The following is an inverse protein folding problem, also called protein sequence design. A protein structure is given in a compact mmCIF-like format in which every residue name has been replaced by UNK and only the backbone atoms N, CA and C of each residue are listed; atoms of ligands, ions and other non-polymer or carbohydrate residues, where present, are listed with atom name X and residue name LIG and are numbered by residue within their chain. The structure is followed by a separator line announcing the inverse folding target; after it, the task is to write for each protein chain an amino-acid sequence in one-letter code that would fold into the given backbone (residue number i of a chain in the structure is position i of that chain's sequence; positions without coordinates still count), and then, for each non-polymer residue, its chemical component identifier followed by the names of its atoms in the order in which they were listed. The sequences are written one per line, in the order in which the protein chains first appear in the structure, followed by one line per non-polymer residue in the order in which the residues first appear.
data_IF_632533463740
#
_entry.id   IF_632533463740
#
_cell.length_a   1.000
_cell.length_b   1.000
_cell.length_c   1.000
_cell.angle_alpha   90.00
_cell.angle_beta   90.00
_cell.angle_gamma   90.00
#
_symmetry.space_group_name_H-M   'P 1'
#
loop_
_entity.id
_entity.type
_entity.pdbx_description
1 polymer ?
#
# COMPACT_ATOMS: atom_id res chain seq x y z
N UNK A 1 10.61 -10.62 9.36
CA UNK A 1 10.62 -10.37 7.92
C UNK A 1 9.97 -8.84 8.03
N UNK A 2 9.81 -7.91 7.02
CA UNK A 2 9.96 -6.87 7.09
C UNK A 2 9.28 -6.66 5.47
N UNK A 3 8.06 -6.28 5.20
CA UNK A 3 7.22 -5.47 3.94
C UNK A 3 7.36 -4.16 4.30
N UNK A 4 7.84 -3.39 2.94
CA UNK A 4 8.14 -2.15 2.80
C UNK A 4 7.06 -1.65 1.43
N UNK A 5 5.97 -1.30 1.68
CA UNK A 5 5.22 -0.73 0.78
C UNK A 5 5.53 0.77 0.07
N UNK A 6 5.92 0.70 -1.16
CA UNK A 6 6.13 2.23 -1.94
C UNK A 6 4.79 2.45 -2.90
N UNK A 7 4.34 3.53 -2.68
CA UNK A 7 3.13 4.07 -3.39
C UNK A 7 4.48 4.79 -4.61
N UNK A 8 3.55 4.93 -5.92
CA UNK A 8 4.15 5.02 -6.84
C UNK A 8 4.10 6.78 -7.18
N UNK A 9 5.56 7.45 -7.51
CA UNK A 9 5.53 8.65 -7.40
C UNK A 9 4.33 9.73 -8.19
N UNK A 10 4.34 10.83 -8.14
CA UNK A 10 3.31 11.80 -8.88
C UNK A 10 2.95 10.79 -10.02
N UNK A 11 1.54 10.96 -10.30
CA UNK A 11 1.23 10.28 -11.92
C UNK A 11 0.21 10.79 -12.79
N UNK A 12 1.05 10.93 -14.11
CA UNK A 12 0.20 11.33 -15.41
C UNK A 12 -0.86 10.34 -15.78
N UNK A 13 -1.89 10.19 -15.29
CA UNK A 13 -3.11 9.24 -16.04
C UNK A 13 -3.49 9.19 -16.80
N UNK A 14 -2.91 10.21 -17.56
CA UNK A 14 -3.47 10.04 -19.11
C UNK A 14 -2.46 9.10 -20.07
N UNK A 15 -1.31 9.02 -19.99
CA UNK A 15 -0.10 7.92 -20.30
C UNK A 15 0.45 6.72 -19.10
N UNK A 16 -0.59 6.67 -17.94
CA UNK A 16 -0.41 5.87 -16.78
C UNK A 16 1.28 5.49 -16.82
N UNK A 17 1.97 6.84 -16.90
CA UNK A 17 2.84 7.39 -16.17
C UNK A 17 3.61 8.08 -14.90
N UNK A 18 4.76 8.91 -14.87
CA UNK A 18 4.70 9.68 -13.87
C UNK A 18 4.71 11.35 -14.57
N UNK A 19 4.47 12.09 -14.34
CA UNK A 19 4.73 13.85 -14.37
C UNK A 19 6.26 14.10 -13.99
N UNK A 20 6.46 15.45 -14.83
CA UNK A 20 7.71 15.23 -14.64
C UNK A 20 8.52 15.54 -12.79
N UNK A 21 7.70 15.77 -11.97
CA UNK A 21 8.00 15.92 -10.54
C UNK A 21 7.85 14.48 -10.33
N UNK A 22 7.17 13.33 -10.90
CA UNK A 22 6.82 12.12 -10.29
C UNK A 22 8.53 11.53 -10.46
N UNK A 23 9.05 12.30 -11.95
CA UNK A 23 10.21 11.35 -12.17
C UNK A 23 11.73 11.98 -11.35
N UNK A 24 11.51 13.05 -10.69
CA UNK A 24 12.04 13.67 -9.83
C UNK A 24 12.04 13.30 -8.20
N UNK A 25 10.22 12.71 -7.86
CA UNK A 25 10.42 12.27 -6.61
C UNK A 25 11.12 10.78 -7.10
N UNK A 26 10.58 10.12 -8.18
CA UNK A 26 11.57 8.71 -8.41
C UNK A 26 12.77 8.84 -7.96
N UNK A 27 13.43 9.51 -8.96
CA UNK A 27 15.20 9.52 -8.39
C UNK A 27 15.50 9.83 -7.26
N UNK A 28 15.16 10.74 -6.42
CA UNK A 28 15.36 10.57 -5.07
C UNK A 28 14.53 9.38 -4.09
N UNK A 29 13.61 8.69 -3.99
CA UNK A 29 13.14 7.52 -4.02
C UNK A 29 14.07 6.50 -4.10
N UNK A 30 14.71 6.42 -5.67
CA UNK A 30 15.65 5.41 -5.93
C UNK A 30 17.27 5.68 -5.16
N UNK A 31 17.40 7.19 -4.76
CA UNK A 31 18.76 7.10 -3.88
C UNK A 31 18.61 6.55 -1.90
N UNK A 32 17.36 6.38 -2.00
CA UNK A 32 16.76 5.94 -0.90
C UNK A 32 16.97 4.91 -0.45
N UNK A 33 15.98 3.59 -2.06
CA UNK A 33 16.22 2.44 -1.80
C UNK A 33 17.13 1.47 -2.09
N UNK A 34 18.30 2.38 -3.05
CA UNK A 34 19.54 2.00 -3.67
C UNK A 34 20.31 1.41 -2.41
N UNK A 35 19.68 2.11 -1.37
CA UNK A 35 20.60 1.14 0.22
C UNK A 35 20.41 0.69 1.04
N UNK A 36 19.49 -0.21 1.06
CA UNK A 36 18.25 -1.19 1.83
C UNK A 36 19.13 -2.50 1.23
N UNK A 37 18.88 -3.05 1.97
CA UNK A 37 19.28 -4.85 1.86
C UNK A 37 17.99 -5.32 1.22
N UNK A 38 17.80 -5.80 0.11
CA UNK A 38 16.42 -6.12 -0.07
C UNK A 38 16.70 -7.38 -0.54
N UNK A 39 15.95 -8.29 -0.23
CA UNK A 39 15.43 -9.95 -1.22
C UNK A 39 14.73 -9.75 -2.14
N UNK A 40 13.58 -9.09 -2.12
CA UNK A 40 12.74 -9.33 -3.35
C UNK A 40 12.16 -8.14 -3.53
N UNK A 41 11.87 -7.81 -4.91
CA UNK A 41 11.06 -7.28 -5.15
C UNK A 41 10.10 -7.20 -6.17
N UNK A 42 8.98 -6.64 -5.94
CA UNK A 42 7.34 -6.63 -6.82
C UNK A 42 6.98 -5.42 -7.25
N UNK A 43 6.25 -5.67 -7.74
CA UNK A 43 5.43 -4.38 -8.34
C UNK A 43 4.17 -4.53 -9.25
N UNK A 44 2.98 -3.55 -8.70
CA UNK A 44 1.89 -3.57 -9.65
C UNK A 44 1.91 -3.43 -11.42
N UNK A 45 1.23 -4.32 -11.88
CA UNK A 45 1.16 -4.50 -13.34
C UNK A 45 0.57 -2.61 -13.64
N UNK A 46 0.38 -1.26 -12.91
CA UNK A 46 0.22 -0.69 -13.60
C UNK A 46 1.75 0.49 -13.84
N UNK A 47 1.47 1.02 -15.13
CA UNK A 47 2.92 1.94 -15.38
C UNK A 47 3.18 2.46 -14.52
N UNK A 48 2.63 3.87 -13.75
CA UNK A 48 3.17 4.50 -12.84
C UNK A 48 3.89 3.65 -11.76
N UNK A 49 3.20 2.38 -11.65
CA UNK A 49 4.24 1.98 -10.31
C UNK A 49 5.39 1.25 -11.05
N UNK A 50 5.22 0.20 -12.09
CA UNK A 50 6.60 -0.10 -12.81
C UNK A 50 7.45 0.92 -13.05
N UNK A 51 7.01 2.60 -13.61
CA UNK A 51 8.17 3.41 -13.20
C UNK A 51 8.98 3.89 -12.35
N UNK A 52 8.03 3.98 -11.36
CA UNK A 52 8.34 4.14 -10.05
C UNK A 52 9.81 3.01 -9.96
N UNK A 53 9.33 2.02 -9.56
CA UNK A 53 10.12 0.89 -9.44
C UNK A 53 11.63 0.54 -10.29
N UNK A 54 11.64 0.90 -11.89
CA UNK A 54 12.23 0.88 -12.30
C UNK A 54 13.50 1.37 -12.40
N UNK A 55 13.17 2.97 -11.72
CA UNK A 55 14.20 4.08 -11.41
C UNK A 55 14.75 3.57 -10.61
N UNK A 56 14.39 2.76 -9.55
CA UNK A 56 14.73 2.58 -8.12
C UNK A 56 15.78 1.15 -8.38
N UNK A 57 15.12 0.26 -9.20
CA UNK A 57 16.21 -0.98 -9.93
C UNK A 57 17.42 -0.41 -11.28
N UNK A 58 16.72 0.04 -11.76
CA UNK A 58 18.19 0.65 -12.62
C UNK A 58 19.16 1.10 -11.61
N UNK A 59 19.04 2.38 -10.75
CA UNK A 59 19.96 3.02 -9.43
C UNK A 59 20.23 1.79 -8.36
N UNK A 60 20.00 0.50 -8.83
CA UNK A 60 20.57 -0.23 -7.94
C UNK A 60 21.49 -1.26 -8.78
N UNK A 61 21.45 -1.50 -9.81
CA UNK A 61 22.14 -1.78 -10.91
C UNK A 61 23.24 -1.22 -11.06
N UNK A 62 23.45 0.15 -11.27
CA UNK A 62 24.46 1.12 -11.16
C UNK A 62 25.31 0.52 -10.27
N UNK A 63 24.65 0.26 -8.77
CA UNK A 63 25.72 -0.37 -8.08
C UNK A 63 26.20 -1.43 -7.61
N UNK A 64 25.83 -2.56 -8.61
CA UNK A 64 26.45 -3.67 -9.28
C UNK A 64 25.02 -4.72 -8.64
N UNK A 65 24.17 -4.30 -7.93
CA UNK A 65 22.85 -4.61 -7.16
C UNK A 65 22.17 -5.06 -8.02
N UNK A 66 22.00 -5.69 -9.12
CA UNK A 66 20.82 -6.36 -10.18
C UNK A 66 20.00 -7.34 -9.12
N UNK A 67 18.82 -6.77 -9.24
CA UNK A 67 17.25 -7.11 -9.12
C UNK A 67 16.27 -7.04 -9.84
N UNK A 68 15.74 -8.20 -10.20
CA UNK A 68 14.30 -7.90 -11.46
C UNK A 68 13.07 -7.65 -10.14
N UNK A 69 12.29 -7.20 -10.68
CA UNK A 69 10.99 -7.58 -9.49
C UNK A 69 9.93 -7.89 -10.68
N UNK A 70 9.40 -8.91 -9.70
CA UNK A 70 8.27 -9.93 -10.20
C UNK A 70 6.86 -8.66 -10.17
N UNK A 71 5.93 -8.91 -11.24
CA UNK A 71 4.79 -8.31 -11.51
C UNK A 71 3.69 -9.29 -10.73
N UNK A 72 2.94 -8.48 -9.93
CA UNK A 72 1.75 -8.50 -8.88
C UNK A 72 0.88 -8.49 -9.75
N UNK A 73 -0.08 -9.15 -10.50
CA UNK A 73 -1.26 -8.61 -10.92
C UNK A 73 -2.34 -8.00 -10.02
N UNK A 74 -2.45 -8.69 -8.61
CA UNK A 74 -3.14 -8.28 -7.79
C UNK A 74 -2.86 -6.90 -7.08
N UNK A 75 -1.49 -6.39 -7.30
CA UNK A 75 -1.30 -5.55 -6.68
C UNK A 75 -1.66 -4.27 -6.75
N UNK A 76 -2.27 -4.39 -8.53
CA UNK A 76 -2.94 -3.33 -9.02
C UNK A 76 -3.96 -2.27 -7.91
N UNK A 77 -3.90 -1.29 -8.27
CA UNK A 77 -4.89 -0.09 -7.30
C UNK A 77 -6.08 -0.56 -6.97
N UNK A 78 -6.44 -0.34 -5.51
CA UNK A 78 -7.51 -1.17 -4.96
C UNK A 78 -8.64 -0.07 -5.54
N UNK A 79 -9.32 0.16 -6.86
CA UNK A 79 -9.68 1.21 -7.25
C UNK A 79 -10.91 0.65 -7.72
N UNK A 80 -12.26 1.18 -7.11
CA UNK A 80 -13.32 0.55 -7.75
C UNK A 80 -14.92 1.82 -7.44
N UNK A 81 -15.71 2.03 -8.45
CA UNK A 81 -16.88 2.79 -8.37
C UNK A 81 -17.95 2.02 -7.68
N UNK A 82 -18.58 2.75 -6.61
CA UNK A 82 -19.89 2.45 -6.04
C UNK A 82 -20.53 3.85 -6.19
N UNK A 83 -22.03 3.17 -5.38
CA UNK A 83 -23.14 4.28 -5.38
C UNK A 83 -23.34 4.20 -4.27
N UNK A 84 -23.86 5.43 -3.58
CA UNK A 84 -23.99 5.90 -2.45
C UNK A 84 -25.55 5.22 -2.43
N UNK A 85 -26.18 4.24 -1.23
CA UNK A 85 -27.65 3.86 -0.94
C UNK A 85 -28.88 4.91 -1.63
N UNK A 86 -28.70 5.84 -0.69
CA UNK A 86 -29.92 6.78 -0.64
C UNK A 86 -29.71 8.13 -1.65
N UNK A 87 -28.86 8.40 -2.41
CA UNK A 87 -28.62 9.44 -3.28
C UNK A 87 -28.49 8.65 -4.42
N UNK A 88 -28.04 7.61 -4.82
CA UNK A 88 -27.33 6.40 -6.42
C UNK A 88 -26.15 7.75 -6.82
N UNK A 89 -25.59 8.78 -5.99
CA UNK A 89 -24.30 9.22 -6.54
C UNK A 89 -23.41 8.58 -7.14
N UNK A 90 -22.29 8.77 -7.72
CA UNK A 90 -21.39 7.93 -7.97
C UNK A 90 -20.47 8.52 -6.94
N UNK A 91 -19.48 7.59 -6.18
CA UNK A 91 -18.26 7.39 -5.66
C UNK A 91 -17.22 6.35 -5.53
N UNK A 92 -16.13 6.95 -5.07
CA UNK A 92 -14.75 5.76 -5.02
C UNK A 92 -15.16 5.12 -3.55
N UNK A 93 -14.65 3.48 -3.78
CA UNK A 93 -14.06 3.00 -2.54
C UNK A 93 -13.98 3.47 -1.24
N UNK A 94 -12.70 4.31 -1.68
CA UNK A 94 -11.85 4.74 -0.51
C UNK A 94 -12.51 6.30 -0.23
N UNK A 95 -13.11 7.16 -0.93
CA UNK A 95 -13.14 8.74 -1.11
C UNK A 95 -14.82 8.76 -0.72
N UNK A 96 -14.71 9.04 0.70
CA UNK A 96 -16.26 8.96 1.12
C UNK A 96 -16.25 10.25 2.18
N UNK A 97 -17.45 11.25 1.97
CA UNK A 97 -17.71 12.52 2.44
C UNK A 97 -17.78 11.93 4.55
N UNK A 98 -16.98 12.84 4.99
CA UNK A 98 -16.86 12.49 5.75
C UNK A 98 -18.27 12.42 7.32
N UNK A 99 -19.28 13.06 7.14
CA UNK A 99 -20.57 12.66 7.42
C UNK A 99 -21.45 11.68 7.44
N UNK A 100 -21.12 11.10 6.54
CA UNK A 100 -21.44 9.55 5.51
C UNK A 100 -20.16 8.58 5.93
N UNK A 101 -19.09 8.90 6.19
CA UNK A 101 -18.26 7.57 6.75
C UNK A 101 -18.24 7.62 8.19
N UNK A 102 -18.61 8.77 9.27
CA UNK A 102 -18.54 8.86 10.68
C UNK A 102 -19.88 8.83 11.07
N UNK A 103 -20.71 8.31 10.32
CA UNK A 103 -22.40 8.10 10.64
C UNK A 103 -22.46 7.04 10.36
N UNK A 104 -21.42 6.24 9.74
CA UNK A 104 -21.67 4.42 9.35
C UNK A 104 -20.93 3.74 9.92
N UNK A 105 -21.10 3.07 11.41
CA UNK A 105 -20.41 2.54 12.26
C UNK A 105 -19.78 1.00 11.93
N UNK A 106 -20.48 0.99 10.39
CA UNK A 106 -20.37 -0.66 9.98
C UNK A 106 -18.84 -0.51 8.94
N UNK A 107 -18.89 0.64 8.84
CA UNK A 107 -17.45 1.53 7.79
C UNK A 107 -16.05 1.36 8.88
N UNK A 108 -15.75 1.11 9.96
CA UNK A 108 -15.40 1.51 11.18
C UNK A 108 -14.84 -0.45 11.47
N UNK A 109 -15.56 -0.81 11.48
CA UNK A 109 -15.64 -2.45 11.80
C UNK A 109 -14.52 -3.37 11.09
N UNK A 110 -13.81 -3.78 11.23
CA UNK A 110 -13.02 -4.59 10.38
C UNK A 110 -13.10 -5.58 10.10
N UNK A 111 -14.42 -6.25 10.24
CA UNK A 111 -15.08 -7.51 9.78
C UNK A 111 -16.30 -7.55 9.18
N UNK A 112 -16.91 -6.12 8.95
CA UNK A 112 -18.39 -5.45 8.68
C UNK A 112 -18.14 -4.46 7.30
N UNK A 113 -17.35 -3.94 7.27
CA UNK A 113 -16.79 -2.52 6.58
C UNK A 113 -17.15 -2.80 5.22
N UNK A 114 -16.49 -4.26 4.44
CA UNK A 114 -17.21 -4.26 2.95
C UNK A 114 -18.39 -4.99 2.74
N UNK A 115 -19.51 -5.45 4.19
CA UNK A 115 -20.70 -5.73 4.06
C UNK A 115 -21.78 -4.49 3.53
N UNK A 116 -21.40 -3.21 4.25
CA UNK A 116 -22.37 -2.06 3.80
C UNK A 116 -23.01 -2.54 2.63
N UNK A 117 -23.94 -1.37 2.84
CA UNK A 117 -24.70 -1.24 1.24
C UNK A 117 -24.13 -0.87 0.44
N UNK A 118 -22.99 0.70 0.66
CA UNK A 118 -22.34 0.65 0.22
C UNK A 118 -21.16 0.37 -1.08
N UNK A 119 -20.83 -0.25 0.01
CA UNK A 119 -19.49 -1.49 -0.55
C UNK A 119 -20.15 -2.87 -0.83
N UNK A 120 -21.54 -3.31 -0.86
CA UNK A 120 -21.83 -3.95 -1.87
C UNK A 120 -22.15 -3.66 -3.36
N UNK A 121 -22.16 -2.49 -3.36
CA UNK A 121 -22.86 -1.65 -4.46
C UNK A 121 -21.84 -1.96 -5.66
N UNK A 122 -20.31 -2.11 -5.45
CA UNK A 122 -19.20 -2.23 -6.13
C UNK A 122 -18.33 -3.73 -5.94
N UNK A 123 -19.09 -4.91 -5.05
CA UNK A 123 -18.42 -6.16 -4.97
C UNK A 123 -17.49 -6.02 -4.00
N UNK A 124 -17.16 -5.44 -3.29
CA UNK A 124 -15.65 -4.72 -2.53
C UNK A 124 -15.74 -6.17 -1.56
N UNK A 125 -16.42 -7.04 -1.11
CA UNK A 125 -16.29 -8.51 -0.78
C UNK A 125 -15.32 -8.81 -1.54
N UNK A 126 -15.88 -9.31 -2.74
CA UNK A 126 -15.23 -10.39 -3.44
C UNK A 126 -13.86 -10.17 -3.80
N UNK A 127 -14.16 -8.86 -4.30
CA UNK A 127 -12.64 -7.60 -4.23
C UNK A 127 -11.54 -7.80 -3.20
N UNK A 128 -11.76 -7.57 -1.95
CA UNK A 128 -11.09 -7.53 -1.47
C UNK A 128 -9.98 -9.06 -0.94
N UNK A 129 -11.19 -9.99 -0.58
CA UNK A 129 -11.23 -11.49 -0.51
C UNK A 129 -10.38 -12.11 -1.32
N UNK A 130 -9.84 -11.81 -2.75
CA UNK A 130 -9.54 -11.89 -3.94
C UNK A 130 -7.87 -11.63 -3.77
N UNK A 131 -7.42 -10.09 -3.11
CA UNK A 131 -6.34 -9.42 -3.06
C UNK A 131 -5.36 -10.08 -1.86
N UNK A 132 -6.55 -9.66 -0.72
CA UNK A 132 -5.81 -11.10 0.59
C UNK A 132 -5.41 -11.89 0.33
N UNK A 133 -6.10 -12.90 -0.14
CA UNK A 133 -5.47 -14.37 -0.43
C UNK A 133 -4.72 -14.63 -0.78
N UNK A 134 -4.29 -13.97 -1.95
CA UNK A 134 -3.58 -13.34 -3.07
C UNK A 134 -2.08 -12.97 -2.36
N UNK A 135 -2.16 -12.51 -1.40
CA UNK A 135 -1.54 -11.60 -0.33
C UNK A 135 -1.04 -12.90 0.70
N UNK A 136 -1.84 -13.56 1.23
CA UNK A 136 -1.54 -14.62 2.00
C UNK A 136 -0.81 -15.79 1.80
N UNK A 137 -1.37 -15.89 0.63
CA UNK A 137 -0.29 -16.64 -0.53
C UNK A 137 1.07 -16.54 -0.80
N UNK A 138 1.13 -15.45 -0.69
CA UNK A 138 2.94 -14.70 -1.09
C UNK A 138 3.59 -15.29 0.20
N UNK A 139 3.00 -14.64 1.69
CA UNK A 139 3.67 -14.54 2.79
C UNK A 139 3.68 -16.02 3.37
N UNK A 140 2.04 -17.07 2.78
CA UNK A 140 3.24 -18.83 2.78
C UNK A 140 4.35 -18.85 2.60
N UNK A 141 4.51 -18.33 1.49
CA UNK A 141 5.63 -19.02 0.18
C UNK A 141 7.28 -17.97 1.39
N UNK A 142 7.01 -16.87 2.36
CA UNK A 142 8.31 -16.60 3.11
C UNK A 142 8.15 -16.95 4.88
N UNK A 143 6.86 -18.50 4.91
CA UNK A 143 6.62 -18.98 6.08
C UNK A 143 6.19 -18.53 7.24
N UNK A 144 4.94 -17.69 6.90
CA UNK A 144 3.98 -17.10 7.18
C UNK A 144 2.15 -17.34 6.98
N UNK A 145 1.84 -18.29 7.59
CA UNK A 145 0.70 -18.84 7.09
C UNK A 145 -0.38 -17.96 8.39
N UNK A 146 -1.78 -17.57 7.85
CA UNK A 146 -2.43 -16.79 8.15
C UNK A 146 -3.10 -17.77 8.99
N UNK A 147 -3.80 -17.30 10.12
CA UNK A 147 -4.52 -18.04 11.17
C UNK A 147 -5.95 -17.29 11.04
N UNK A 148 -7.12 -17.81 11.43
CA UNK A 148 -8.52 -16.83 11.70
C UNK A 148 -8.80 -16.32 12.47
N UNK A 149 -8.15 -16.13 13.64
CA UNK A 149 -7.86 -14.86 14.37
C UNK A 149 -6.95 -13.68 13.69
N UNK A 150 -6.78 -14.13 12.82
CA UNK A 150 -5.81 -12.73 12.20
C UNK A 150 -4.36 -12.87 12.49
N UNK A 151 -3.75 -13.20 13.52
CA UNK A 151 -2.33 -14.32 13.66
C UNK A 151 -1.56 -14.79 12.35
N UNK A 152 -0.30 -15.10 12.40
CA UNK A 152 0.43 -16.36 11.81
C UNK A 152 1.07 -17.21 12.49
N UNK A 153 0.46 -18.51 11.55
CA UNK A 153 1.47 -19.68 12.04
C UNK A 153 2.96 -18.96 11.17
N UNK A 154 3.94 -19.26 11.94
CA UNK A 154 5.29 -18.97 11.28
C UNK A 154 5.91 -20.99 11.49
N UNK A 155 5.59 -20.90 10.33
CA UNK A 155 6.24 -22.41 9.58
C UNK A 155 8.03 -22.07 9.18
N UNK A 156 8.44 -21.25 9.35
CA UNK A 156 9.97 -20.68 9.17
C UNK A 156 10.30 -19.17 8.93
N UNK A 157 11.11 -18.84 10.35
CA UNK A 157 11.57 -17.88 10.98
C UNK A 157 12.32 -16.88 9.77
N UNK A 158 12.64 -15.68 9.17
CA UNK A 158 13.19 -15.13 8.72
C UNK A 158 13.16 -13.89 9.21
N UNK A 159 14.61 -13.09 8.59
CA UNK A 159 14.89 -11.72 8.57
C UNK A 159 14.34 -10.90 7.23
N UNK A 160 14.14 -11.62 6.05
CA UNK A 160 13.66 -11.02 4.64
C UNK A 160 13.13 -9.29 4.80
N UNK A 161 13.37 -8.66 3.97
CA UNK A 161 13.21 -7.73 3.23
C UNK A 161 12.61 -7.44 1.76
N UNK A 162 11.00 -7.79 1.78
CA UNK A 162 10.83 -7.46 0.56
C UNK A 162 9.87 -6.18 0.40
N UNK A 163 10.21 -5.70 -0.80
CA UNK A 163 9.33 -4.25 -1.45
C UNK A 163 8.90 -4.59 -2.76
N UNK A 164 7.57 -3.78 -2.70
CA UNK A 164 6.32 -3.96 -3.41
C UNK A 164 6.35 -2.34 -3.98
N UNK A 165 6.13 -2.23 -4.89
CA UNK A 165 5.98 -0.70 -5.28
C UNK A 165 4.80 -0.62 -5.91
N UNK A 166 3.59 -0.17 -5.30
CA UNK A 166 2.46 -0.31 -5.64
C UNK A 166 1.43 0.68 -5.30
N UNK A 167 0.42 1.35 -4.49
CA UNK A 167 -0.51 2.06 -4.70
C UNK A 167 -1.24 2.63 -3.09
N UNK A 168 -1.55 3.85 -2.97
CA UNK A 168 -2.77 4.29 -1.88
C UNK A 168 -3.75 3.00 -1.52
N UNK A 169 -4.73 2.60 -2.40
CA UNK A 169 -6.09 1.72 -1.87
C UNK A 169 -5.21 0.53 -1.53
N UNK A 170 -4.57 -0.04 -2.31
CA UNK A 170 -4.05 -1.95 -2.18
C UNK A 170 -3.33 -1.40 -0.72
N UNK A 171 -2.17 -0.49 -0.10
CA UNK A 171 -1.68 -0.71 0.56
C UNK A 171 -2.31 -0.11 2.10
N UNK A 172 -3.47 0.30 2.03
CA UNK A 172 -4.30 0.24 3.19
C UNK A 172 -4.97 -1.07 3.17
N UNK A 173 -5.64 -1.75 2.20
CA UNK A 173 -6.27 -3.06 2.30
C UNK A 173 -5.32 -3.98 2.71
N UNK A 174 -4.47 -4.25 2.57
CA UNK A 174 -2.63 -4.79 3.19
C UNK A 174 -2.45 -4.76 4.12
N UNK A 175 -2.25 -3.58 5.04
CA UNK A 175 -1.83 -2.92 6.39
C UNK A 175 -3.09 -3.19 7.20
N UNK A 176 -4.29 -2.80 6.49
CA UNK A 176 -5.50 -3.22 7.49
C UNK A 176 -5.69 -4.78 7.90
N UNK A 177 -5.72 -5.64 6.96
CA UNK A 177 -5.42 -7.04 6.87
C UNK A 177 -4.49 -7.70 7.61
N UNK A 178 -2.95 -7.09 7.99
CA UNK A 178 -2.25 -7.57 8.75
C UNK A 178 -2.79 -6.86 9.85
N UNK A 179 -3.26 -5.86 10.45
CA UNK A 179 -3.43 -5.15 11.48
C UNK A 179 -4.26 -5.45 12.52
N UNK A 180 -5.69 -5.27 11.02
CA UNK A 180 -7.24 -5.80 11.91
C UNK A 180 -7.28 -4.55 12.18
N UNK A 181 -7.27 -3.60 11.47
CA UNK A 181 -8.05 -2.30 10.83
C UNK A 181 -8.53 -2.47 9.75
N UNK A 182 -9.88 -1.51 9.78
CA UNK A 182 -10.52 -1.54 8.52
C UNK A 182 -9.77 -0.39 7.65
N UNK A 183 -9.74 -1.08 6.57
CA UNK A 183 -9.07 -0.11 4.94
C UNK A 183 -9.99 1.22 5.25
N UNK A 184 -10.99 1.22 5.03
CA UNK A 184 -11.37 2.19 5.22
C UNK A 184 -11.21 3.36 6.14
N UNK A 185 -11.09 2.71 7.02
CA UNK A 185 -10.51 3.70 8.22
C UNK A 185 -9.06 4.30 7.98
N UNK A 186 -8.07 3.55 7.42
CA UNK A 186 -6.82 3.78 6.80
C UNK A 186 -6.76 4.66 5.51
N UNK A 187 -8.25 4.95 4.75
CA UNK A 187 -8.23 5.49 3.37
C UNK A 187 -9.10 6.75 4.07
N UNK A 188 -9.63 7.08 5.08
CA UNK A 188 -10.11 8.01 5.30
C UNK A 188 -9.70 9.24 6.53
N UNK A 189 -8.54 8.33 7.08
CA UNK A 189 -7.97 9.20 7.83
C UNK A 189 -6.15 9.21 8.04
N UNK A 190 -5.71 8.56 7.34
CA UNK A 190 -4.15 8.35 6.72
C UNK A 190 -3.61 9.02 5.21
N UNK A 191 -2.85 9.73 5.09
CA UNK A 191 -2.76 10.35 4.13
C UNK A 191 -1.42 9.32 3.57
N UNK A 192 -0.84 9.17 2.72
CA UNK A 192 0.26 8.57 1.97
C UNK A 192 0.34 9.33 1.12
N UNK A 193 1.38 10.21 0.65
CA UNK A 193 1.96 11.22 -0.29
C UNK A 193 2.44 10.26 -1.46
N UNK A 194 2.89 10.65 -2.79
CA UNK A 194 3.37 10.19 -3.73
C UNK A 194 4.56 9.66 -3.30
N UNK A 195 5.29 8.50 -3.96
CA UNK A 195 6.37 7.93 -4.04
C UNK A 195 6.96 7.74 -2.01
N UNK A 196 5.99 8.17 -1.26
CA UNK A 196 5.90 7.58 -0.21
C UNK A 196 6.31 5.99 0.18
N UNK A 197 6.62 6.16 1.54
CA UNK A 197 7.13 4.43 2.05
C UNK A 197 6.33 4.18 3.43
N UNK A 198 5.70 3.19 3.44
CA UNK A 198 5.17 2.27 4.75
C UNK A 198 6.03 0.80 4.91
N UNK A 199 6.39 1.04 6.37
CA UNK A 199 6.72 -0.26 6.58
C UNK A 199 6.42 -0.98 7.50
N UNK A 200 5.89 -2.20 7.73
CA UNK A 200 5.50 -3.46 8.32
C UNK A 200 6.60 -4.07 8.54
N UNK A 201 6.25 -4.97 9.60
CA UNK A 201 7.75 -5.33 10.58
C UNK A 201 6.39 -6.70 10.92
N UNK A 202 7.30 -8.36 11.00
CA UNK A 202 6.34 -9.09 11.72
C UNK A 202 7.18 -9.19 12.88
N UNK A 203 6.66 -9.28 13.89
CA UNK A 203 7.07 -9.65 15.20
C UNK A 203 6.27 -10.99 15.83
N UNK A 204 7.75 -11.72 16.37
CA UNK A 204 7.31 -13.42 16.58
C UNK A 204 7.42 -13.37 18.74
N UNK A 205 6.65 -12.85 19.14
CA UNK A 205 6.26 -12.75 20.20
C UNK A 205 5.96 -13.94 21.17
N UNK A 206 5.49 -14.61 20.52
CA UNK A 206 4.92 -16.52 20.70
C UNK A 206 5.39 -17.24 19.93
N UNK A 207 6.01 -18.13 20.57
CA UNK A 207 6.76 -19.56 19.68
C UNK A 207 5.56 -20.03 18.88
N UNK A 208 6.06 -20.06 17.60
CA UNK A 208 5.49 -20.42 16.68
C UNK A 208 4.37 -19.43 16.14
N UNK A 209 4.31 -18.24 16.71
CA UNK A 209 3.50 -16.93 16.03
C UNK A 209 3.77 -16.03 16.46
N UNK A 210 3.55 -15.34 14.78
CA UNK A 210 3.42 -14.18 14.29
C UNK A 210 2.74 -12.86 14.32
N UNK A 211 2.52 -11.56 14.82
CA UNK A 211 1.82 -10.76 14.04
C UNK A 211 2.58 -9.84 13.45
N UNK A 212 1.93 -8.67 12.91
CA UNK A 212 2.50 -7.45 12.03
C UNK A 212 2.51 -6.07 12.77
N UNK A 213 3.38 -5.41 12.67
CA UNK A 213 3.00 -3.75 13.01
C UNK A 213 3.79 -3.02 12.33
N UNK A 214 2.99 -2.09 12.11
CA UNK A 214 3.59 -1.04 11.53
C UNK A 214 4.53 -0.06 11.73
N UNK A 215 5.29 0.00 11.35
CA UNK A 215 7.09 1.03 11.92
C UNK A 215 6.77 2.10 11.76
N UNK A 216 6.16 2.14 10.51
CA UNK A 216 7.01 3.59 9.74
C UNK A 216 5.62 3.60 8.63
N UNK A 217 4.45 4.87 8.43
CA UNK A 217 3.48 5.05 7.59
C UNK A 217 3.91 6.37 6.90
N UNK A 218 3.70 6.25 5.63
CA UNK A 218 3.53 7.66 4.60
C UNK A 218 4.94 8.52 4.51
N UNK A 219 5.97 7.75 4.94
CA UNK A 219 7.36 8.76 5.25
C UNK A 219 8.00 8.75 3.54
N UNK A 220 8.20 10.42 3.87
CA UNK A 220 8.92 11.39 2.53
C UNK A 220 10.15 11.51 2.95
N UNK A 221 10.41 10.72 3.87
CA UNK A 221 12.50 11.40 4.59
C UNK A 221 13.25 11.74 3.02
N UNK A 222 12.85 11.18 2.04
CA UNK A 222 13.76 11.12 0.59
C UNK A 222 13.59 12.70 -0.24
N UNK A 223 12.29 12.72 0.10
CA UNK A 223 11.96 14.22 -0.32
C UNK A 223 12.77 14.95 0.60
N UNK A 224 11.95 15.74 1.70
CA UNK A 224 12.25 16.07 2.63
C UNK A 224 13.62 16.68 3.08
N UNK A 225 14.77 15.44 3.22
CA UNK A 225 16.28 15.31 3.26
C UNK A 225 17.19 16.55 1.96
N UNK A 226 16.10 16.33 1.10
CA UNK A 226 16.31 17.12 -0.35
C UNK A 226 15.77 18.60 -0.37
N UNK A 227 15.10 19.27 0.74
CA UNK A 227 14.32 20.39 0.52
C UNK A 227 13.42 20.28 -0.61
N UNK A 228 12.79 19.34 -0.76
CA UNK A 228 11.45 19.34 -1.60
C UNK A 228 10.33 18.88 -1.37
N UNK A 229 9.57 19.55 -1.88
CA UNK A 229 8.15 19.67 -1.08
C UNK A 229 7.66 18.26 -1.61
N UNK A 230 6.69 17.86 -0.34
CA UNK A 230 5.81 16.67 -0.80
C UNK A 230 4.31 16.95 -1.73
N UNK A 231 4.27 16.26 -2.61
CA UNK A 231 3.18 16.27 -3.22
C UNK A 231 2.03 16.54 -2.74
N UNK A 232 0.74 17.54 -3.06
CA UNK A 232 -0.88 17.12 -2.17
C UNK A 232 -1.62 16.48 -2.97
N UNK A 233 -0.98 15.27 -4.38
CA UNK A 233 -1.80 14.59 -5.52
C UNK A 233 -2.60 13.70 -4.17
N UNK A 234 -3.97 14.13 -4.20
CA UNK A 234 -4.49 13.10 -3.47
C UNK A 234 -4.92 13.44 -2.53
N UNK A 235 -4.74 15.01 -2.10
CA UNK A 235 -4.99 15.31 -0.75
C UNK A 235 -6.03 16.80 -0.73
N UNK A 236 -6.83 16.89 0.45
CA UNK A 236 -7.74 17.69 0.24
C UNK A 236 -7.35 18.88 1.00
N UNK A 237 -6.17 19.28 1.94
CA UNK A 237 -5.64 20.38 2.63
C UNK A 237 -4.13 20.64 2.18
N UNK A 238 -3.61 21.96 2.57
CA UNK A 238 -2.48 22.01 2.58
C UNK A 238 -1.22 20.98 3.27
N UNK A 239 -0.43 20.58 2.31
CA UNK A 239 0.71 19.89 2.94
C UNK A 239 1.45 20.25 3.82
N UNK A 240 1.98 20.51 5.29
CA UNK A 240 2.78 20.91 5.66
C UNK A 240 3.87 21.11 4.70
N UNK A 241 4.53 22.30 4.48
CA UNK A 241 6.04 22.53 3.64
C UNK A 241 7.18 22.68 5.13
N UNK A 242 8.25 21.72 4.77
CA UNK A 242 9.47 22.03 5.63
C UNK A 242 10.27 22.65 4.63
#
# INVERSE_FOLDING_TARGET
MRIVFVRHCEPDYTVDSLTPRGWEEASLLADRVSKWNVDDFYMSPLGRAKDTAKVSLDRRAELGLNHEASVLPWLKEFYYDLKYPDTNEPCMCWDHMPSYFNGNKDLHDKDRWYDTDLMRSGNIRAEYEAVTSAFDELLKGYGYVRRSDGTYEVTSHNDKTIVMFCHFGVTAVLTGHMTGVAPTCLWQNFFMATSSVTIIGSEEREEGTASFRVQVFGDTAHLTSKNESVSSSGYFAEVLSI
#
